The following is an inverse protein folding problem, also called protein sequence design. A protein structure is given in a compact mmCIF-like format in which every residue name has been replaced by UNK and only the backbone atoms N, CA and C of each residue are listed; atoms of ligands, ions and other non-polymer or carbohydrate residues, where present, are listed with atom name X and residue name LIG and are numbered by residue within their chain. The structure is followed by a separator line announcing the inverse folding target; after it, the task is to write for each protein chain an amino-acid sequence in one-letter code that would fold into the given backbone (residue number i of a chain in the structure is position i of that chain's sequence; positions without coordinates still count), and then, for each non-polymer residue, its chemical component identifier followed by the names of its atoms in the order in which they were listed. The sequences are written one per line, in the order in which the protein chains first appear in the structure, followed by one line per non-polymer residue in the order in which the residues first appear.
data_IF_463336002144
#
_entry.id   IF_463336002144
#
_cell.length_a   1.000
_cell.length_b   1.000
_cell.length_c   1.000
_cell.angle_alpha   90.00
_cell.angle_beta   90.00
_cell.angle_gamma   90.00
#
_symmetry.space_group_name_H-M   'P 1'
#
loop_
_entity.id
_entity.type
_entity.pdbx_description
1 polymer ?
#
# COMPACT_ATOMS: atom_id res chain seq x y z
N UNK A 1 3.05 -4.55 -16.02
CA UNK A 1 2.89 -4.45 -14.50
C UNK A 1 2.21 -5.33 -13.60
N UNK A 2 2.62 -5.61 -12.49
CA UNK A 2 2.13 -6.63 -11.70
C UNK A 2 1.12 -6.65 -10.72
N UNK A 3 0.54 -7.17 -10.86
CA UNK A 3 -0.66 -7.90 -10.30
C UNK A 3 -1.00 -6.70 -8.40
N UNK A 4 -1.55 -6.58 -8.04
CA UNK A 4 -2.32 -6.11 -6.93
C UNK A 4 -2.29 -6.95 -5.61
N UNK A 5 -2.01 -8.02 -5.88
CA UNK A 5 -1.99 -9.15 -4.87
C UNK A 5 -0.83 -10.00 -4.62
N UNK A 6 -0.11 -9.47 -6.36
CA UNK A 6 1.51 -10.16 -6.06
C UNK A 6 2.38 -9.31 -5.00
N UNK A 7 1.83 -7.85 -5.67
CA UNK A 7 2.72 -6.51 -4.59
C UNK A 7 2.35 -7.00 -3.54
N UNK A 8 0.83 -6.96 -3.02
CA UNK A 8 0.55 -7.36 -1.24
C UNK A 8 1.22 -8.50 -0.86
N UNK A 9 1.34 -9.32 -1.65
CA UNK A 9 2.06 -10.73 -1.03
C UNK A 9 3.38 -10.72 -1.00
N UNK A 10 4.24 -10.05 -1.81
CA UNK A 10 5.37 -9.41 -1.94
C UNK A 10 5.72 -8.89 -0.17
N UNK A 11 4.94 -7.65 0.11
CA UNK A 11 5.38 -6.97 1.36
C UNK A 11 5.07 -8.21 2.51
N UNK A 12 4.13 -8.87 2.22
CA UNK A 12 4.13 -9.95 3.38
C UNK A 12 5.03 -10.68 3.61
N UNK A 13 5.56 -11.46 2.63
CA UNK A 13 6.65 -12.06 2.76
C UNK A 13 7.51 -11.38 3.22
N UNK A 14 7.90 -10.32 2.91
CA UNK A 14 9.39 -9.50 3.51
C UNK A 14 9.09 -9.26 5.10
N UNK A 15 7.77 -9.24 5.37
CA UNK A 15 7.47 -8.77 6.65
C UNK A 15 7.09 -10.02 7.55
N UNK A 16 6.77 -11.38 7.39
CA UNK A 16 6.87 -12.89 7.64
C UNK A 16 8.37 -13.24 8.09
N UNK A 17 8.90 -13.15 7.02
CA UNK A 17 11.06 -13.26 7.15
C UNK A 17 11.62 -12.46 8.16
N UNK A 18 11.22 -11.30 8.54
CA UNK A 18 11.90 -10.32 9.24
C UNK A 18 10.98 -10.66 10.57
N UNK A 19 9.70 -10.79 10.45
CA UNK A 19 9.04 -11.56 12.14
C UNK A 19 9.78 -12.73 12.69
N UNK A 20 9.73 -13.73 11.38
CA UNK A 20 10.29 -15.09 12.07
C UNK A 20 11.54 -14.67 12.59
N UNK A 21 12.65 -14.15 12.19
CA UNK A 21 13.57 -13.97 12.62
C UNK A 21 13.53 -13.13 14.21
N UNK A 22 12.91 -11.91 14.20
CA UNK A 22 12.54 -11.27 15.64
C UNK A 22 11.63 -12.74 16.44
N UNK A 23 11.14 -13.50 16.24
CA UNK A 23 10.69 -15.09 17.21
C UNK A 23 12.12 -15.67 17.35
N UNK A 24 12.91 -16.12 16.45
CA UNK A 24 13.90 -16.66 16.81
C UNK A 24 14.73 -16.08 17.50
N UNK A 25 14.95 -15.21 17.44
CA UNK A 25 15.52 -14.08 18.79
C UNK A 25 15.02 -13.55 20.02
N UNK A 26 13.74 -14.25 19.90
CA UNK A 26 12.65 -13.99 20.95
C UNK A 26 12.64 -12.65 21.70
N UNK A 27 12.93 -11.64 20.24
CA UNK A 27 12.71 -9.96 20.73
C UNK A 27 11.66 -9.94 20.39
N UNK A 28 10.49 -9.72 21.38
CA UNK A 28 8.75 -9.48 21.63
C UNK A 28 9.04 -7.39 21.19
N UNK A 29 9.63 -7.16 21.44
CA UNK A 29 9.63 -5.20 21.14
C UNK A 29 9.69 -5.52 19.62
N UNK A 30 10.44 -6.14 18.74
CA UNK A 30 10.93 -6.39 17.97
C UNK A 30 9.34 -6.51 16.91
N UNK A 31 9.14 -7.75 17.68
CA UNK A 31 7.78 -8.13 16.78
C UNK A 31 6.68 -7.67 16.99
N UNK A 32 6.50 -7.12 17.89
CA UNK A 32 5.28 -6.10 18.14
C UNK A 32 5.58 -4.58 17.04
N UNK A 33 6.81 -3.89 16.87
CA UNK A 33 6.78 -2.93 15.73
C UNK A 33 6.68 -3.36 14.40
N UNK A 34 7.59 -4.85 14.19
CA UNK A 34 7.14 -4.91 12.78
C UNK A 34 5.54 -5.32 12.15
N UNK A 35 4.74 -5.89 13.03
CA UNK A 35 3.46 -6.01 13.01
C UNK A 35 3.01 -4.76 13.11
N UNK A 36 2.83 -3.47 13.35
CA UNK A 36 2.69 -2.27 13.41
C UNK A 36 3.25 -1.31 12.68
N UNK A 37 4.34 -2.16 11.92
CA UNK A 37 4.75 -1.28 10.60
C UNK A 37 4.20 -2.15 9.28
N UNK A 38 3.91 -3.51 9.39
CA UNK A 38 3.16 -3.61 8.38
C UNK A 38 1.84 -3.38 7.68
N UNK A 39 1.01 -3.32 9.33
CA UNK A 39 -0.20 -2.70 9.27
C UNK A 39 -0.14 -1.50 8.47
N UNK A 40 0.32 -0.05 8.68
CA UNK A 40 0.79 1.02 8.27
C UNK A 40 1.25 0.60 6.55
N UNK A 41 2.23 -0.24 6.36
CA UNK A 41 2.88 -0.06 4.86
C UNK A 41 1.94 -0.56 4.35
N UNK A 42 1.02 -1.53 4.55
CA UNK A 42 -0.05 -1.78 3.93
C UNK A 42 -1.19 -1.10 3.32
N UNK A 43 -1.28 -0.46 4.43
CA UNK A 43 -2.26 1.09 4.41
C UNK A 43 -1.87 1.42 3.15
N UNK A 44 -0.49 2.24 2.80
CA UNK A 44 -0.04 3.11 2.68
C UNK A 44 -0.10 2.87 0.95
N UNK A 45 0.77 1.37 0.90
CA UNK A 45 0.73 0.41 -0.49
C UNK A 45 -0.53 0.59 -1.05
N UNK A 46 -1.49 0.11 -0.47
CA UNK A 46 -3.48 0.14 -0.96
C UNK A 46 -3.76 1.22 -1.56
N UNK A 47 -3.41 2.14 -0.64
CA UNK A 47 -3.47 3.89 -1.11
C UNK A 47 -2.59 3.84 -2.64
N UNK A 48 -1.49 3.37 -2.92
CA UNK A 48 -0.89 3.82 -4.13
C UNK A 48 -1.17 2.71 -4.59
N UNK A 49 -1.39 1.68 -5.16
CA UNK A 49 -2.27 0.54 -6.00
C UNK A 49 -3.49 1.30 -6.26
N UNK A 50 -4.55 2.26 -5.42
CA UNK A 50 -5.58 2.87 -6.08
C UNK A 50 -5.04 3.92 -6.85
N UNK A 51 -4.13 4.55 -6.64
CA UNK A 51 -3.81 5.75 -7.79
C UNK A 51 -2.81 4.80 -8.70
N UNK A 52 -2.60 4.41 -8.56
CA UNK A 52 -1.82 3.32 -10.00
C UNK A 52 -2.81 2.97 -10.60
N UNK A 53 -4.01 2.43 -10.41
CA UNK A 53 -5.58 1.72 -11.13
C UNK A 53 -6.18 2.97 -11.51
N UNK A 54 -6.28 4.63 -11.11
CA UNK A 54 -6.78 5.65 -11.15
C UNK A 54 -6.30 6.00 -12.64
N UNK A 55 -4.67 5.86 -12.72
CA UNK A 55 -4.15 6.34 -13.53
C UNK A 55 -4.03 5.59 -14.80
N UNK A 56 -4.21 4.32 -14.61
CA UNK A 56 -4.03 3.33 -15.92
C UNK A 56 -5.66 3.53 -16.65
N UNK A 57 -6.48 3.96 -15.39
CA UNK A 57 -8.02 4.22 -16.54
C UNK A 57 -7.94 5.62 -16.92
N UNK A 58 -7.26 6.27 -16.78
CA UNK A 58 -7.05 7.43 -17.25
C UNK A 58 -6.36 7.16 -18.87
N UNK A 59 -5.47 6.23 -18.96
CA UNK A 59 -4.61 6.11 -19.69
C UNK A 59 -5.84 5.12 -20.95
N UNK A 60 -6.73 4.37 -20.11
CA UNK A 60 -7.51 3.47 -21.03
C UNK A 60 -9.08 4.45 -21.77
N UNK A 61 -9.40 5.45 -20.50
CA UNK A 61 -10.27 6.17 -21.21
C UNK A 61 -10.09 7.52 -21.78
N UNK A 62 -10.11 8.13 -22.83
CA UNK A 62 -10.08 9.59 -23.41
C UNK A 62 -10.80 10.09 -22.59
N UNK A 63 -10.27 11.16 -21.24
CA UNK A 63 -10.13 12.31 -20.62
C UNK A 63 -12.07 11.90 -19.91
N UNK A 64 -12.18 11.46 -19.33
CA UNK A 64 -13.79 11.49 -18.18
C UNK A 64 -13.18 12.33 -17.51
N UNK A 65 -13.88 13.43 -17.15
CA UNK A 65 -14.39 14.26 -15.96
C UNK A 65 -14.11 13.82 -14.71
N UNK A 66 -14.77 12.42 -14.98
CA UNK A 66 -15.05 11.32 -13.65
C UNK A 66 -13.48 10.82 -13.04
N UNK A 67 -12.34 10.76 -13.94
CA UNK A 67 -11.32 10.43 -13.60
C UNK A 67 -10.28 11.77 -13.25
N UNK A 68 -10.73 12.50 -13.46
CA UNK A 68 -9.96 14.03 -13.08
C UNK A 68 -10.31 14.07 -11.61
N UNK A 69 -11.81 14.02 -11.28
CA UNK A 69 -12.75 14.11 -10.10
C UNK A 69 -11.82 13.21 -9.10
N UNK A 70 -11.96 11.74 -9.30
CA UNK A 70 -11.01 10.89 -8.57
C UNK A 70 -9.53 11.01 -8.28
N UNK A 71 -9.03 12.36 -9.22
CA UNK A 71 -7.81 12.79 -8.40
C UNK A 71 -7.86 13.73 -7.78
N UNK A 72 -8.71 14.56 -8.15
CA UNK A 72 -8.94 15.38 -7.04
C UNK A 72 -8.99 14.93 -5.53
N UNK A 73 -9.87 13.92 -5.29
CA UNK A 73 -10.73 13.41 -4.17
C UNK A 73 -8.95 12.96 -3.48
N UNK A 74 -8.48 12.03 -4.62
CA UNK A 74 -7.36 11.22 -3.49
C UNK A 74 -6.18 12.38 -3.05
N UNK A 75 -5.90 13.74 -4.29
CA UNK A 75 -5.39 14.64 -3.64
C UNK A 75 -5.97 15.42 -2.31
N UNK A 76 -6.65 15.31 -2.22
CA UNK A 76 -7.24 16.15 -1.18
C UNK A 76 -7.33 15.04 0.11
N UNK A 77 -7.28 13.93 0.03
CA UNK A 77 -7.22 12.69 1.11
C UNK A 77 -5.60 12.55 1.36
N UNK A 78 -4.77 12.70 0.48
CA UNK A 78 -3.27 12.88 0.80
C UNK A 78 -3.01 13.90 1.77
N UNK A 79 -3.92 15.31 1.31
CA UNK A 79 -3.78 16.43 2.17
C UNK A 79 -4.35 16.36 3.16
N UNK A 80 -5.30 15.38 3.93
CA UNK A 80 -6.01 15.00 5.20
C UNK A 80 -4.93 14.37 5.78
N UNK A 81 -4.06 13.65 4.90
CA UNK A 81 -3.53 12.65 5.72
C UNK A 81 -1.86 12.88 6.36
N UNK A 82 -1.95 14.24 6.06
CA UNK A 82 -0.75 14.47 6.75
C UNK A 82 -0.56 15.48 8.24
#
# INVERSE_FOLDING_TARGET
MRTRERILTNLESIYRDAYGRAKEAEDKDRMMDLDASFQREQLILEVLLDVRDALCAIGDESTSESALKKLETLKKFTRLAR
#
